data_IF_053888424533
#
_entry.id   IF_053888424533
#
_cell.length_a   1.000
_cell.length_b   1.000
_cell.length_c   1.000
_cell.angle_alpha   90.00
_cell.angle_beta   90.00
_cell.angle_gamma   90.00
#
_symmetry.space_group_name_H-M   'P 1'
#
loop_
_entity.id
_entity.type
_entity.pdbx_description
1 polymer ?
#
# COMPACT_ATOMS: atom_id res chain seq x y z
N UNK A 1 -52.56 -48.99 27.01
CA UNK A 1 -53.04 -47.90 27.60
C UNK A 1 -51.76 -46.98 26.77
N UNK A 2 -52.19 -46.10 25.98
CA UNK A 2 -51.01 -44.81 26.06
C UNK A 2 -49.63 -44.93 25.65
N UNK A 3 -49.05 -45.14 24.38
CA UNK A 3 -48.78 -44.11 23.45
C UNK A 3 -47.13 -43.35 24.15
N UNK A 4 -46.14 -43.34 23.47
CA UNK A 4 -45.73 -42.45 23.10
C UNK A 4 -44.64 -42.36 22.23
N UNK A 5 -44.34 -42.25 20.86
CA UNK A 5 -43.65 -42.46 19.86
C UNK A 5 -42.44 -41.05 19.77
N UNK A 6 -41.33 -41.33 20.25
CA UNK A 6 -40.50 -39.94 19.98
C UNK A 6 -39.75 -40.13 18.48
N UNK A 7 -40.22 -39.46 17.67
CA UNK A 7 -39.59 -39.05 16.59
C UNK A 7 -38.85 -37.86 16.60
N UNK A 8 -37.65 -38.51 16.79
CA UNK A 8 -36.03 -37.34 16.65
C UNK A 8 -35.62 -37.19 14.90
N UNK A 9 -36.10 -36.08 15.01
CA UNK A 9 -35.94 -35.11 13.65
C UNK A 9 -34.22 -34.94 13.79
N UNK A 10 -33.37 -35.44 13.29
CA UNK A 10 -32.25 -35.25 12.98
C UNK A 10 -31.78 -34.49 12.08
N UNK A 11 -31.69 -32.75 12.30
CA UNK A 11 -31.36 -31.89 11.16
C UNK A 11 -29.98 -31.91 11.39
N UNK A 12 -29.86 -32.71 9.91
CA UNK A 12 -28.22 -32.50 9.49
C UNK A 12 -28.02 -30.83 8.58
N UNK A 13 -27.34 -30.15 9.74
CA UNK A 13 -26.84 -28.58 9.40
C UNK A 13 -25.22 -29.75 8.60
N UNK A 14 -25.38 -29.26 7.10
CA UNK A 14 -24.53 -28.97 6.11
C UNK A 14 -23.89 -27.73 6.43
N UNK A 15 -22.82 -27.51 6.81
CA UNK A 15 -21.82 -27.02 7.24
C UNK A 15 -21.27 -26.77 5.74
N UNK A 16 -21.85 -25.63 4.76
CA UNK A 16 -21.13 -25.01 3.45
C UNK A 16 -20.09 -24.63 3.69
N UNK A 17 -18.85 -25.63 4.37
CA UNK A 17 -17.13 -24.84 4.07
C UNK A 17 -17.16 -24.27 2.95
N UNK A 18 -17.31 -22.85 2.35
CA UNK A 18 -16.94 -22.50 1.20
C UNK A 18 -15.65 -22.29 1.48
N UNK A 19 -14.53 -23.19 1.12
CA UNK A 19 -13.33 -22.67 1.07
C UNK A 19 -12.95 -22.09 -0.21
N UNK A 20 -12.70 -20.34 0.91
CA UNK A 20 -12.33 -19.62 -0.46
C UNK A 20 -10.52 -19.92 -1.23
N UNK A 21 -11.05 -20.41 -1.79
CA UNK A 21 -9.72 -20.31 -2.86
C UNK A 21 -9.13 -19.22 -3.15
N UNK A 22 -7.59 -18.51 -3.09
CA UNK A 22 -7.55 -17.73 -3.46
C UNK A 22 -7.97 -17.28 -4.76
N UNK A 23 -8.69 -16.12 -5.34
CA UNK A 23 -8.77 -16.25 -6.25
C UNK A 23 -7.40 -16.42 -7.76
N UNK A 24 -7.87 -17.14 -8.54
CA UNK A 24 -7.45 -17.57 -9.26
C UNK A 24 -6.70 -16.34 -10.07
N UNK A 25 -4.95 -15.78 -10.09
CA UNK A 25 -4.82 -14.33 -10.41
C UNK A 25 -5.25 -13.90 -12.14
N UNK A 26 -6.33 -13.20 -12.16
CA UNK A 26 -6.90 -13.29 -13.62
C UNK A 26 -5.58 -12.44 -14.50
N UNK A 27 -5.58 -13.17 -15.65
CA UNK A 27 -5.15 -12.44 -16.34
C UNK A 27 -5.47 -11.34 -17.10
N UNK A 28 -4.23 -9.69 -16.91
CA UNK A 28 -4.59 -9.00 -17.01
C UNK A 28 -5.15 -7.79 -16.06
N UNK A 29 -5.01 -8.27 -14.57
CA UNK A 29 -5.44 -7.99 -13.46
C UNK A 29 -4.26 -6.20 -13.17
N UNK A 30 -3.25 -6.72 -13.49
CA UNK A 30 -2.04 -5.76 -13.52
C UNK A 30 -1.59 -5.06 -14.78
N UNK A 31 -1.28 -4.01 -14.37
CA UNK A 31 -1.15 -3.02 -15.79
C UNK A 31 0.52 -2.12 -15.09
N UNK A 32 1.83 -2.53 -15.78
CA UNK A 32 2.82 -1.93 -15.53
C UNK A 32 3.30 -0.90 -16.35
N UNK A 33 2.69 0.69 -16.50
CA UNK A 33 2.72 2.17 -17.01
C UNK A 33 4.17 2.47 -17.25
N UNK A 34 5.11 2.46 -17.98
CA UNK A 34 6.25 3.19 -18.04
C UNK A 34 6.84 3.93 -19.26
N UNK A 35 7.82 4.92 -19.26
CA UNK A 35 8.15 5.83 -20.35
C UNK A 35 9.22 4.93 -21.54
N UNK A 36 8.83 4.81 -22.81
CA UNK A 36 9.66 3.91 -23.42
C UNK A 36 11.34 4.16 -23.17
N UNK A 37 11.92 5.34 -22.36
CA UNK A 37 13.24 5.62 -22.81
C UNK A 37 13.23 5.36 -21.06
N UNK A 38 12.44 4.93 -20.14
CA UNK A 38 12.80 4.46 -18.94
C UNK A 38 12.50 2.73 -18.91
N UNK A 39 12.29 2.20 -19.87
CA UNK A 39 12.23 0.74 -20.21
C UNK A 39 13.20 0.53 -20.98
N UNK A 40 13.93 1.54 -22.07
CA UNK A 40 15.06 1.18 -22.58
C UNK A 40 16.43 0.95 -21.96
N UNK A 41 16.24 1.93 -20.93
CA UNK A 41 17.29 1.87 -19.80
C UNK A 41 17.96 0.31 -19.21
N UNK A 42 18.40 0.32 -19.16
CA UNK A 42 19.47 -1.25 -18.83
C UNK A 42 19.52 -1.47 -17.58
N UNK A 43 19.42 -0.85 -16.63
CA UNK A 43 19.03 -0.30 -15.40
C UNK A 43 17.62 -0.36 -14.70
N UNK A 44 16.81 0.16 -15.58
CA UNK A 44 15.47 0.19 -14.69
C UNK A 44 14.55 -1.15 -15.59
N UNK A 45 15.26 -1.49 -16.99
CA UNK A 45 14.35 -3.11 -17.26
C UNK A 45 14.29 -3.86 -16.79
N UNK A 46 14.99 -4.24 -15.62
CA UNK A 46 15.01 -5.21 -14.54
C UNK A 46 13.82 -4.80 -13.27
N UNK A 47 13.59 -3.26 -13.37
CA UNK A 47 12.65 -3.02 -12.25
C UNK A 47 11.31 -3.57 -13.21
N UNK A 48 10.97 -3.13 -14.07
CA UNK A 48 9.50 -3.87 -14.80
C UNK A 48 9.68 -5.43 -15.33
N UNK A 49 10.53 -5.74 -15.51
CA UNK A 49 10.70 -7.51 -15.54
C UNK A 49 10.75 -7.81 -13.90
N UNK A 50 10.96 -7.41 -12.72
CA UNK A 50 10.63 -7.89 -11.92
C UNK A 50 8.83 -7.48 -11.55
N UNK A 51 8.14 -7.18 -12.19
CA UNK A 51 6.66 -6.61 -11.53
C UNK A 51 6.28 -7.60 -12.70
N UNK A 52 6.37 -7.56 -13.93
CA UNK A 52 5.72 -8.22 -14.77
C UNK A 52 5.79 -10.16 -14.36
N UNK A 53 7.08 -10.28 -13.71
CA UNK A 53 7.45 -11.81 -12.98
C UNK A 53 6.21 -12.12 -12.19
N UNK A 54 6.56 -11.30 -11.21
CA UNK A 54 5.65 -11.04 -9.88
C UNK A 54 4.08 -10.92 -10.11
N UNK A 55 3.71 -9.94 -11.08
CA UNK A 55 2.33 -9.63 -11.20
C UNK A 55 1.51 -10.21 -12.48
N UNK A 56 2.07 -10.86 -13.27
CA UNK A 56 1.87 -11.31 -14.35
C UNK A 56 1.09 -10.03 -15.59
N UNK A 57 1.88 -9.26 -15.26
CA UNK A 57 1.49 -7.82 -15.54
C UNK A 57 1.57 -7.72 -17.06
N UNK A 58 0.79 -7.10 -17.71
CA UNK A 58 1.19 -6.39 -18.97
C UNK A 58 1.95 -4.77 -19.24
N UNK A 59 2.59 -4.78 -19.81
CA UNK A 59 3.77 -3.64 -19.91
C UNK A 59 3.09 -2.54 -20.77
N UNK A 60 3.01 -1.54 -20.74
CA UNK A 60 2.45 -0.43 -21.49
C UNK A 60 3.11 1.20 -21.58
N UNK A 61 3.62 0.97 -22.56
CA UNK A 61 4.88 2.41 -22.84
C UNK A 61 3.68 3.07 -23.14
N UNK A 62 4.37 4.43 -22.59
CA UNK A 62 4.18 5.93 -23.25
C UNK A 62 5.13 6.57 -24.05
N UNK A 63 5.24 7.44 -24.21
CA UNK A 63 6.49 8.88 -25.29
C UNK A 63 5.82 9.76 -24.75
N UNK A 64 6.68 10.65 -24.04
CA UNK A 64 6.30 11.97 -23.64
C UNK A 64 4.97 12.05 -22.37
N UNK A 65 4.39 12.21 -22.92
CA UNK A 65 2.86 12.42 -21.68
C UNK A 65 2.46 10.84 -21.39
N UNK A 66 2.47 10.75 -20.27
CA UNK A 66 1.98 9.55 -19.48
C UNK A 66 0.55 9.03 -19.73
N UNK A 67 -0.24 10.37 -20.04
CA UNK A 67 -1.77 10.55 -20.48
C UNK A 67 -2.17 9.74 -22.12
N UNK A 68 -1.11 9.70 -22.69
CA UNK A 68 -1.06 8.90 -24.11
C UNK A 68 -1.41 7.65 -23.83
N UNK A 69 -1.02 6.66 -22.60
CA UNK A 69 -1.33 5.69 -22.00
C UNK A 69 -3.21 5.43 -22.01
N UNK A 70 -3.95 6.20 -22.05
CA UNK A 70 -5.92 6.31 -21.64
C UNK A 70 -6.21 5.43 -22.49
N UNK A 71 -6.17 5.34 -23.63
CA UNK A 71 -6.62 3.97 -24.67
C UNK A 71 -6.35 2.72 -24.14
N UNK A 72 -5.26 2.64 -23.59
CA UNK A 72 -4.68 1.13 -23.59
C UNK A 72 -4.83 0.71 -21.97
N UNK A 73 -5.11 1.75 -21.00
CA UNK A 73 -5.32 0.84 -20.06
C UNK A 73 -7.09 0.99 -20.13
N UNK A 74 -7.85 2.01 -20.47
CA UNK A 74 -9.01 2.05 -20.88
C UNK A 74 -9.89 0.32 -21.48
N UNK A 75 -8.69 -0.12 -22.65
CA UNK A 75 -9.01 -1.47 -22.87
C UNK A 75 -8.59 -2.76 -22.09
N UNK A 76 -7.51 -2.68 -21.28
CA UNK A 76 -6.98 -3.20 -20.29
C UNK A 76 -8.14 -3.41 -18.90
N UNK A 77 -8.19 -2.12 -18.90
CA UNK A 77 -9.09 -1.98 -17.04
C UNK A 77 -8.47 -2.97 -15.91
N UNK A 78 -7.39 -2.25 -15.43
CA UNK A 78 -7.07 -2.93 -14.91
C UNK A 78 -6.91 -3.37 -13.27
N UNK A 79 -7.11 -3.65 -12.37
CA UNK A 79 -7.51 -3.15 -10.93
C UNK A 79 -6.65 -3.16 -10.22
N UNK A 80 -5.09 -3.20 -10.61
CA UNK A 80 -3.96 -2.59 -10.03
C UNK A 80 -2.93 -1.81 -11.10
N UNK A 81 -2.89 -0.67 -11.23
CA UNK A 81 -1.48 -0.14 -12.24
C UNK A 81 -0.18 0.51 -11.49
N UNK A 82 0.63 -0.15 -12.12
CA UNK A 82 2.03 0.55 -11.28
C UNK A 82 2.86 1.22 -12.16
N UNK A 83 2.94 2.66 -12.07
CA UNK A 83 3.68 3.16 -12.71
C UNK A 83 5.21 3.09 -12.11
N UNK A 84 5.92 2.61 -13.34
CA UNK A 84 7.64 3.54 -12.94
C UNK A 84 8.48 3.69 -13.95
N UNK A 85 8.99 4.86 -12.63
CA UNK A 85 9.65 6.43 -13.11
C UNK A 85 11.00 6.40 -12.58
N UNK A 86 11.58 6.98 -13.10
CA UNK A 86 13.06 7.77 -12.45
C UNK A 86 12.63 8.89 -11.45
N UNK A 87 13.48 8.86 -10.75
CA UNK A 87 13.64 10.22 -10.03
C UNK A 87 13.77 11.41 -10.29
N UNK A 88 13.80 11.71 -11.51
CA UNK A 88 13.68 12.50 -12.60
C UNK A 88 11.69 12.85 -13.26
N UNK A 89 11.83 11.78 -13.32
CA UNK A 89 10.05 11.91 -14.49
C UNK A 89 9.47 11.93 -13.27
N UNK A 90 9.05 11.57 -11.83
CA UNK A 90 8.71 11.34 -10.84
C UNK A 90 8.47 12.55 -10.56
N UNK A 91 8.13 13.55 -10.84
CA UNK A 91 8.02 15.08 -10.61
C UNK A 91 6.41 14.98 -10.30
N UNK A 92 6.01 16.39 -9.34
CA UNK A 92 4.65 16.62 -9.34
C UNK A 92 3.56 16.89 -9.81
N UNK A 93 4.08 17.39 -11.28
CA UNK A 93 3.15 17.46 -12.45
C UNK A 93 2.73 15.90 -13.10
N UNK A 94 3.90 14.56 -13.23
CA UNK A 94 3.70 13.92 -13.46
C UNK A 94 2.99 12.97 -12.39
N UNK A 95 3.05 13.21 -10.95
CA UNK A 95 1.70 12.79 -10.20
C UNK A 95 0.86 13.35 -10.13
N UNK A 96 0.51 14.68 -10.42
CA UNK A 96 -0.84 14.97 -11.22
C UNK A 96 -1.58 14.36 -12.15
N UNK A 97 -0.54 14.23 -13.53
CA UNK A 97 -1.44 13.50 -14.50
C UNK A 97 -1.72 12.28 -14.41
N UNK A 98 -1.08 11.43 -13.58
CA UNK A 98 -1.57 10.08 -13.23
C UNK A 98 -2.48 10.05 -12.48
N UNK A 99 -2.69 10.82 -11.17
CA UNK A 99 -4.04 11.16 -10.15
C UNK A 99 -5.30 11.35 -11.63
N UNK A 100 -5.00 12.15 -12.13
CA UNK A 100 -6.27 12.44 -13.17
C UNK A 100 -6.36 11.27 -14.52
N UNK A 101 -5.40 10.80 -15.25
CA UNK A 101 -5.41 9.31 -15.78
C UNK A 101 -6.25 8.53 -15.02
N UNK A 102 -5.69 7.67 -14.00
CA UNK A 102 -6.67 6.73 -13.01
C UNK A 102 -8.18 7.16 -12.90
N UNK A 103 -8.73 8.32 -13.30
CA UNK A 103 -10.34 8.58 -12.76
C UNK A 103 -10.80 8.82 -14.56
N UNK A 104 -10.40 8.12 -15.16
CA UNK A 104 -11.15 8.93 -17.21
C UNK A 104 -10.79 7.15 -17.38
N UNK A 105 -10.95 6.01 -16.33
CA UNK A 105 -10.56 4.81 -17.33
C UNK A 105 -12.42 4.23 -17.68
N UNK A 106 -13.37 4.56 -16.79
CA UNK A 106 -14.28 5.03 -17.52
C UNK A 106 -14.97 6.21 -17.05
N UNK A 107 -16.77 6.91 -16.77
CA UNK A 107 -17.13 8.12 -16.90
C UNK A 107 -17.73 8.46 -15.70
N UNK A 108 -17.07 7.53 -14.54
CA UNK A 108 -17.73 8.27 -13.23
C UNK A 108 -16.50 8.90 -12.48
N UNK A 109 -16.43 9.82 -11.87
CA UNK A 109 -15.53 10.45 -10.88
C UNK A 109 -14.44 9.61 -10.07
N UNK A 110 -14.47 8.69 -10.13
CA UNK A 110 -13.71 7.65 -9.00
C UNK A 110 -12.47 7.37 -9.99
N UNK A 111 -11.64 6.85 -8.33
CA UNK A 111 -10.37 6.05 -9.53
C UNK A 111 -11.34 4.34 -9.76
N UNK A 112 -10.43 4.60 -10.74
CA UNK A 112 -10.86 3.37 -11.87
C UNK A 112 -9.93 2.16 -11.47
N UNK A 113 -8.54 2.12 -10.85
CA UNK A 113 -7.65 1.81 -10.62
C UNK A 113 -6.85 1.66 -9.12
N UNK A 114 -6.73 0.77 -8.66
CA UNK A 114 -5.16 0.88 -6.93
C UNK A 114 -4.10 0.64 -8.20
N UNK A 115 -3.50 2.10 -8.19
CA UNK A 115 -2.28 2.49 -8.18
C UNK A 115 -1.28 3.31 -7.38
N UNK A 116 0.33 3.40 -7.32
CA UNK A 116 1.19 3.76 -7.22
C UNK A 116 2.24 4.11 -8.20
N UNK A 117 3.41 4.77 -7.57
CA UNK A 117 4.10 5.31 -8.96
C UNK A 117 5.37 4.33 -7.94
N UNK A 118 6.10 3.38 -8.60
CA UNK A 118 7.47 2.71 -8.15
C UNK A 118 8.51 3.37 -9.13
N UNK A 119 9.37 4.16 -7.89
CA UNK A 119 10.04 4.91 -7.78
C UNK A 119 11.79 4.24 -7.02
N UNK A 120 12.41 4.76 -7.02
CA UNK A 120 13.61 4.98 -6.21
C UNK A 120 15.17 6.08 -6.07
N UNK A 121 15.77 6.36 -5.22
CA UNK A 121 17.13 7.28 -5.57
C UNK A 121 17.65 6.63 -6.93
N UNK A 122 17.88 5.38 -7.12
CA UNK A 122 18.41 4.58 -7.96
C UNK A 122 17.51 2.93 -8.47
N UNK A 123 17.81 3.31 -9.74
CA UNK A 123 17.15 1.95 -10.39
C UNK A 123 17.24 0.30 -9.67
N UNK A 124 18.25 0.67 -8.35
CA UNK A 124 19.05 -0.93 -7.65
C UNK A 124 17.78 -0.48 -6.21
N UNK A 125 17.45 0.28 -5.75
CA UNK A 125 16.47 0.75 -4.85
C UNK A 125 15.22 0.49 -5.37
N UNK A 126 14.35 0.99 -6.55
CA UNK A 126 13.42 0.56 -7.27
C UNK A 126 13.29 -0.60 -7.58
N UNK A 127 14.39 -1.61 -7.81
CA UNK A 127 14.57 -3.06 -7.79
C UNK A 127 14.21 -3.80 -6.54
N UNK A 128 14.99 -3.25 -5.75
CA UNK A 128 14.79 -4.28 -4.39
C UNK A 128 13.38 -3.59 -3.95
N UNK A 129 12.64 -3.04 -4.20
CA UNK A 129 11.27 -3.03 -3.67
C UNK A 129 10.47 -3.88 -4.84
N UNK A 130 10.58 -3.60 -6.15
CA UNK A 130 9.80 -4.42 -6.82
C UNK A 130 10.01 -5.97 -6.47
N UNK A 131 11.07 -6.32 -6.15
CA UNK A 131 11.32 -7.63 -5.64
C UNK A 131 10.96 -7.91 -3.98
N UNK A 132 10.41 -7.14 -3.75
CA UNK A 132 10.35 -7.35 -2.05
C UNK A 132 8.77 -8.34 -2.13
N UNK A 133 8.70 -9.28 -1.67
CA UNK A 133 7.89 -10.47 -1.58
C UNK A 133 7.18 -10.86 -0.29
N UNK A 134 8.17 -10.60 0.91
CA UNK A 134 7.79 -10.80 2.16
C UNK A 134 7.12 -9.78 2.85
N UNK A 135 5.47 -9.96 3.46
CA UNK A 135 5.23 -9.44 3.94
C UNK A 135 5.93 -8.01 5.08
N UNK A 136 5.15 -6.43 5.03
CA UNK A 136 5.31 -5.69 5.81
C UNK A 136 4.92 -5.85 6.75
N UNK A 137 5.12 -6.29 7.98
CA UNK A 137 4.61 -5.98 9.01
C UNK A 137 4.88 -5.04 10.32
N UNK A 138 3.88 -4.04 9.82
CA UNK A 138 4.36 -3.01 11.70
C UNK A 138 3.84 -3.38 13.13
N UNK A 139 4.93 -3.11 13.44
CA UNK A 139 4.76 -3.79 15.21
C UNK A 139 5.16 -2.28 16.16
N UNK A 140 6.39 -1.71 15.72
CA UNK A 140 6.33 -0.45 16.24
C UNK A 140 6.56 0.82 15.34
N UNK A 141 5.23 1.35 16.13
CA UNK A 141 4.75 3.17 15.16
C UNK A 141 5.20 4.26 16.23
N UNK A 142 5.70 5.34 15.24
CA UNK A 142 6.02 6.89 16.00
C UNK A 142 4.77 7.43 14.70
N UNK A 143 4.39 8.33 15.61
CA UNK A 143 3.87 9.75 15.01
C UNK A 143 3.66 10.87 15.44
N UNK A 144 3.75 11.80 14.43
CA UNK A 144 3.24 13.06 14.90
C UNK A 144 2.01 13.67 14.92
N UNK A 145 1.01 12.51 15.02
CA UNK A 145 -0.20 12.30 15.09
C UNK A 145 -1.20 11.49 15.69
N UNK A 146 -2.44 11.55 16.59
CA UNK A 146 -2.86 10.30 17.26
C UNK A 146 -3.04 9.07 16.84
N UNK A 147 -2.74 8.24 17.03
CA UNK A 147 -2.82 7.04 16.30
C UNK A 147 -3.40 5.86 17.33
N UNK A 148 -3.89 4.57 16.88
CA UNK A 148 -4.91 3.61 17.48
C UNK A 148 -3.32 2.65 18.07
N UNK A 149 -3.22 3.16 19.01
CA UNK A 149 -1.98 2.08 19.71
C UNK A 149 -2.43 0.10 20.19
N UNK A 150 -3.66 0.42 20.14
CA UNK A 150 -4.53 -1.34 20.37
C UNK A 150 -3.80 -2.04 19.34
N UNK A 151 -3.68 -1.28 17.85
CA UNK A 151 -3.08 -1.85 16.42
C UNK A 151 -2.02 -2.18 16.59
N UNK A 152 -0.90 -1.89 17.39
CA UNK A 152 0.64 -2.07 17.76
C UNK A 152 0.90 -2.45 18.55
N UNK A 153 2.59 -3.35 18.59
CA UNK A 153 3.26 -3.95 19.69
C UNK A 153 3.28 -3.05 20.66
N UNK A 154 3.87 -2.15 20.10
CA UNK A 154 4.43 -0.82 20.02
C UNK A 154 4.12 0.44 19.76
N UNK A 155 4.14 1.43 20.29
CA UNK A 155 4.65 3.02 19.66
C UNK A 155 4.20 4.18 20.78
N UNK A 156 4.32 5.19 19.75
CA UNK A 156 4.22 6.79 20.81
C UNK A 156 3.82 7.63 19.62
N UNK A 157 3.61 8.47 19.71
CA UNK A 157 3.03 9.70 19.08
C UNK A 157 3.03 11.06 20.22
N UNK A 158 3.68 12.26 19.49
CA UNK A 158 2.89 13.60 19.94
C UNK A 158 1.97 14.27 19.17
N UNK A 159 1.01 14.89 20.24
CA UNK A 159 0.26 16.00 19.78
C UNK A 159 0.08 16.73 19.35
N UNK A 160 -0.09 16.91 17.50
CA UNK A 160 -0.23 18.63 17.08
C UNK A 160 -0.84 19.40 18.00
N UNK A 161 -2.03 19.05 18.35
CA UNK A 161 -3.24 20.12 18.87
C UNK A 161 -3.19 20.60 20.15
N UNK A 162 -2.35 19.49 21.42
CA UNK A 162 -2.45 19.79 22.93
C UNK A 162 -0.63 19.67 22.86
N UNK A 163 -0.59 20.82 23.56
CA UNK A 163 1.33 21.35 23.64
C UNK A 163 1.34 20.61 24.85
N UNK A 164 2.40 19.48 24.35
CA UNK A 164 3.65 19.07 25.47
C UNK A 164 3.16 17.18 25.56
N UNK A 165 1.59 17.15 25.21
CA UNK A 165 0.89 15.76 25.28
C UNK A 165 1.81 14.83 24.32
N UNK A 166 2.10 13.50 24.79
CA UNK A 166 3.21 12.43 24.28
C UNK A 166 1.99 11.20 24.88
N UNK A 167 1.94 10.15 23.83
CA UNK A 167 1.63 8.89 24.43
C UNK A 167 2.46 8.17 24.03
N UNK A 168 2.70 7.21 24.73
CA UNK A 168 3.77 5.64 24.67
C UNK A 168 3.16 4.63 24.86
N UNK A 169 3.06 3.18 24.08
CA UNK A 169 2.37 1.89 24.39
C UNK A 169 4.06 1.21 24.74
N UNK A 170 4.18 0.69 25.39
CA UNK A 170 5.32 -0.20 25.43
C UNK A 170 4.79 -1.86 24.84
N UNK A 171 5.93 -2.48 24.84
CA UNK A 171 5.51 -3.85 24.74
C UNK A 171 4.32 -4.54 25.94
N UNK A 172 3.54 -5.20 25.24
CA UNK A 172 2.55 -5.97 26.34
C UNK A 172 2.05 -4.61 27.52
N UNK A 173 2.37 -3.46 27.50
CA UNK A 173 1.35 -2.65 28.07
C UNK A 173 0.33 -1.94 27.87
N UNK A 174 -0.13 -0.83 28.75
CA UNK A 174 -1.44 -0.10 28.19
C UNK A 174 -0.27 1.35 27.50
N UNK A 175 -1.47 2.36 26.83
CA UNK A 175 -0.92 3.48 26.45
C UNK A 175 -0.72 4.76 27.96
N UNK A 176 -0.06 5.28 27.50
CA UNK A 176 0.54 6.16 28.50
C UNK A 176 0.58 7.33 28.38
N UNK A 177 -0.12 8.63 28.66
CA UNK A 177 0.45 10.07 28.44
C UNK A 177 0.95 10.63 29.45
N UNK A 178 2.24 10.64 28.51
CA UNK A 178 3.35 11.92 29.06
C UNK A 178 3.37 13.38 28.77
N UNK A 179 4.59 14.28 29.09
CA UNK A 179 4.69 15.17 29.16
C UNK A 179 5.84 15.25 27.64
N UNK A 180 5.76 15.48 26.46
CA UNK A 180 6.60 16.05 25.73
C UNK A 180 7.36 17.37 25.85
N UNK A 181 8.17 17.73 24.61
CA UNK A 181 9.05 18.62 24.31
C UNK A 181 8.32 19.90 24.08
N UNK A 182 8.55 20.65 23.99
CA UNK A 182 8.29 22.18 23.56
C UNK A 182 8.02 21.91 21.93
N UNK A 183 9.23 21.72 21.66
CA UNK A 183 9.65 21.42 20.03
C UNK A 183 10.12 19.65 19.90
N UNK A 184 9.26 19.07 19.18
CA UNK A 184 9.23 17.69 19.11
C UNK A 184 10.62 17.35 17.81
N UNK A 185 10.97 18.41 17.34
CA UNK A 185 11.92 17.99 16.40
C UNK A 185 13.13 17.30 16.27
N UNK A 186 13.62 18.27 17.34
CA UNK A 186 14.50 16.58 18.35
C UNK A 186 14.56 15.55 18.66
N UNK A 187 12.97 15.21 19.30
CA UNK A 187 12.57 14.52 20.03
C UNK A 187 12.05 13.29 18.37
N UNK A 188 12.25 13.96 17.36
CA UNK A 188 11.62 13.12 16.56
C UNK A 188 12.81 12.31 15.80
N UNK A 189 13.79 13.09 15.28
CA UNK A 189 15.33 12.69 15.21
C UNK A 189 15.95 11.62 15.98
N UNK A 190 15.73 11.48 17.57
CA UNK A 190 15.91 10.16 18.55
C UNK A 190 15.02 8.95 18.12
N UNK A 191 13.98 9.65 18.03
CA UNK A 191 12.82 8.43 17.86
C UNK A 191 13.44 7.33 16.54
N UNK A 192 13.76 8.24 15.55
CA UNK A 192 13.84 7.64 14.03
C UNK A 192 15.47 7.23 14.31
N UNK A 193 16.54 7.78 15.11
CA UNK A 193 17.27 6.82 15.00
C UNK A 193 17.55 5.63 16.27
N UNK A 194 16.77 5.58 17.36
CA UNK A 194 17.02 5.35 18.69
C UNK A 194 15.98 4.28 18.61
N UNK A 195 14.55 4.25 18.76
CA UNK A 195 13.32 3.69 18.50
C UNK A 195 13.07 2.63 17.44
N UNK A 196 13.66 3.19 16.07
CA UNK A 196 13.80 3.01 14.97
C UNK A 196 12.02 2.32 14.79
N UNK A 197 11.23 3.02 14.39
CA UNK A 197 9.99 2.84 14.23
C UNK A 197 9.80 1.86 12.78
N UNK A 198 9.09 1.00 12.46
CA UNK A 198 8.51 0.68 11.24
C UNK A 198 7.58 1.23 10.68
N UNK A 199 7.21 1.82 11.08
CA UNK A 199 6.30 3.06 10.52
C UNK A 199 6.01 4.65 11.07
N UNK A 200 6.66 5.35 10.29
CA UNK A 200 6.49 6.70 10.76
C UNK A 200 5.49 7.53 10.33
N UNK A 201 4.69 7.67 10.94
CA UNK A 201 3.39 8.69 10.57
C UNK A 201 3.51 10.19 10.46
N UNK A 202 3.15 11.10 10.05
CA UNK A 202 3.24 12.43 10.17
C UNK A 202 1.68 13.10 9.84
N UNK A 203 1.42 14.11 9.98
CA UNK A 203 0.28 14.80 9.31
C UNK A 203 0.59 15.40 8.20
N UNK A 204 0.26 15.95 7.07
CA UNK A 204 0.39 16.77 5.97
C UNK A 204 -0.69 17.67 6.21
#
# INVERSE_FOLDING_TARGET
MKHKLILSLAVALVSSNFCHAAPAKAANDYAVVVSKATHADKNWKPVVAALVKKHGAKVIEFDGDVTGVLGKLRGQFPRYTCFVATPKEATGDFVAAVHQLTRRLDDDPYTDTFWGVLTGYSAANALAIARHAKPLTVRKVASGTEIALECVTEGLWYDELVKNKFVRKKAGGKPEQLRGPDDTTEAFAKVLADYEPDLFITSG
#
